data_IF_980352022032
#
_entry.id   IF_980352022032
#
_cell.length_a   1.000
_cell.length_b   1.000
_cell.length_c   1.000
_cell.angle_alpha   90.00
_cell.angle_beta   90.00
_cell.angle_gamma   90.00
#
_symmetry.space_group_name_H-M   'P 1'
#
loop_
_entity.id
_entity.type
_entity.pdbx_description
1 polymer ?
#
# COMPACT_ATOMS: atom_id res chain seq x y z
N UNK A 1 3.86 -20.78 25.82
CA UNK A 1 2.38 -20.44 25.12
C UNK A 1 2.22 -19.40 23.73
N UNK A 2 2.01 -20.90 22.75
CA UNK A 2 1.25 -20.54 21.60
C UNK A 2 0.25 -18.96 21.53
N UNK A 3 0.40 -18.07 21.09
CA UNK A 3 -0.64 -17.25 21.26
C UNK A 3 -1.70 -17.79 20.77
N UNK A 4 -3.06 -17.54 20.86
CA UNK A 4 -4.21 -17.84 20.08
C UNK A 4 -3.83 -17.14 18.80
N UNK A 5 -3.97 -18.29 17.33
CA UNK A 5 -4.41 -17.62 16.08
C UNK A 5 -5.10 -17.96 15.63
N UNK A 6 -6.23 -17.30 14.36
CA UNK A 6 -7.48 -17.93 13.48
C UNK A 6 -6.91 -17.81 12.32
N UNK A 7 -7.59 -18.71 11.64
CA UNK A 7 -6.80 -18.90 10.17
C UNK A 7 -8.05 -19.15 9.27
N UNK A 8 -7.95 -18.85 8.08
CA UNK A 8 -9.14 -19.46 7.02
C UNK A 8 -8.54 -19.29 5.89
N UNK A 9 -8.71 -20.54 4.95
CA UNK A 9 -8.71 -20.37 3.27
C UNK A 9 -9.71 -20.33 2.53
N UNK A 10 -8.88 -19.44 1.72
CA UNK A 10 -9.79 -18.96 0.49
C UNK A 10 -9.24 -20.12 -0.79
N UNK A 11 -10.18 -21.09 -0.75
CA UNK A 11 -9.82 -22.47 -1.99
C UNK A 11 -9.70 -22.25 -2.95
N UNK A 12 -8.34 -22.32 -3.55
CA UNK A 12 -8.37 -22.42 -5.20
C UNK A 12 -7.62 -20.99 -5.29
N UNK A 13 -7.96 -19.81 -4.76
CA UNK A 13 -7.40 -18.46 -4.59
C UNK A 13 -6.04 -18.06 -4.00
N UNK A 14 -4.90 -17.61 -4.74
CA UNK A 14 -3.97 -17.33 -3.77
C UNK A 14 -4.00 -15.99 -3.72
N UNK A 15 -3.90 -15.41 -1.86
CA UNK A 15 -4.06 -14.02 -1.47
C UNK A 15 -3.30 -13.28 -1.87
N UNK A 16 -3.65 -11.93 -2.44
CA UNK A 16 -3.02 -10.86 -2.88
C UNK A 16 -2.86 -9.98 -1.69
N UNK A 17 -4.58 -9.25 -1.17
CA UNK A 17 -4.23 -8.09 -0.53
C UNK A 17 -5.22 -8.62 0.61
N UNK A 18 -5.34 -7.90 1.96
CA UNK A 18 -6.26 -8.27 2.58
C UNK A 18 -6.61 -6.64 3.99
N UNK A 19 -7.80 -6.68 3.95
CA UNK A 19 -8.19 -5.22 4.85
C UNK A 19 -9.23 -5.28 5.53
N UNK A 20 -9.24 -4.81 6.34
CA UNK A 20 -10.43 -4.97 7.74
C UNK A 20 -11.53 -3.83 7.18
N UNK A 21 -12.78 -4.01 7.39
CA UNK A 21 -14.12 -3.28 7.43
C UNK A 21 -13.93 -2.20 8.35
N UNK A 22 -13.82 -1.04 7.80
CA UNK A 22 -13.45 0.29 8.54
C UNK A 22 -14.79 0.43 9.52
N UNK A 23 -16.25 0.22 9.27
CA UNK A 23 -17.39 -0.12 10.07
C UNK A 23 -17.63 -1.14 10.57
N UNK A 24 -17.29 -2.46 10.64
CA UNK A 24 -17.43 -3.71 11.42
C UNK A 24 -16.20 -4.36 11.62
N UNK A 25 -15.87 -4.42 13.12
CA UNK A 25 -15.03 -4.92 13.72
C UNK A 25 -15.15 -6.47 13.42
N UNK A 26 -15.74 -7.00 12.83
CA UNK A 26 -15.57 -8.58 12.58
C UNK A 26 -15.68 -8.88 11.25
N UNK A 27 -15.50 -7.57 10.94
CA UNK A 27 -15.67 -7.94 8.78
C UNK A 27 -14.11 -7.79 8.47
N UNK A 28 -13.74 -8.50 7.43
CA UNK A 28 -12.25 -7.92 6.51
C UNK A 28 -12.74 -8.62 5.32
N UNK A 29 -11.84 -8.24 4.18
CA UNK A 29 -11.98 -8.53 2.82
C UNK A 29 -10.57 -9.29 2.08
N UNK A 30 -10.54 -9.85 1.75
CA UNK A 30 -9.49 -10.33 0.79
C UNK A 30 -9.65 -10.55 -0.91
N UNK A 31 -8.98 -9.96 -1.47
CA UNK A 31 -8.18 -10.10 -2.71
C UNK A 31 -7.46 -11.53 -3.38
N UNK A 32 -7.63 -12.00 -3.66
CA UNK A 32 -7.15 -13.50 -4.41
C UNK A 32 -7.16 -14.01 -5.97
N UNK A 33 -6.31 -14.40 -6.53
CA UNK A 33 -6.04 -14.90 -7.73
C UNK A 33 -6.37 -16.43 -7.88
N UNK A 34 -6.24 -17.23 -8.52
CA UNK A 34 -6.32 -18.35 -8.92
C UNK A 34 -4.73 -18.40 -10.05
N UNK A 35 -4.36 -19.66 -9.90
CA UNK A 35 -3.07 -19.90 -10.86
C UNK A 35 -1.89 -19.11 -10.31
N UNK A 36 -1.87 -18.24 -8.98
CA UNK A 36 -0.98 -17.48 -8.31
C UNK A 36 -1.13 -15.83 -9.58
N UNK A 37 -1.95 -15.82 -9.97
CA UNK A 37 -2.23 -14.36 -10.52
C UNK A 37 -1.73 -14.41 -12.71
N UNK A 38 -1.02 -15.88 -12.51
CA UNK A 38 -0.38 -15.75 -13.55
C UNK A 38 -1.60 -15.67 -15.03
N UNK A 39 -2.17 -16.64 -14.71
CA UNK A 39 -4.09 -16.72 -15.69
C UNK A 39 -5.25 -17.35 -14.68
N UNK A 40 -5.84 -16.16 -15.20
CA UNK A 40 -7.31 -16.85 -14.49
C UNK A 40 -7.73 -16.36 -13.61
N UNK A 41 -9.09 -16.43 -12.66
CA UNK A 41 -9.92 -15.33 -12.61
C UNK A 41 -9.19 -15.43 -10.89
N UNK A 42 -10.28 -13.89 -10.59
CA UNK A 42 -9.84 -13.62 -9.53
C UNK A 42 -11.09 -13.69 -8.40
N UNK A 43 -10.80 -13.22 -7.01
CA UNK A 43 -11.91 -13.29 -6.38
C UNK A 43 -12.20 -12.80 -4.96
N UNK A 44 -12.78 -11.83 -4.56
CA UNK A 44 -13.20 -10.88 -3.88
C UNK A 44 -13.69 -11.81 -2.65
N UNK A 45 -13.38 -12.27 -1.28
CA UNK A 45 -13.53 -12.74 -0.24
C UNK A 45 -14.09 -12.36 0.76
N UNK A 46 -15.19 -11.78 1.06
CA UNK A 46 -15.39 -11.17 2.61
C UNK A 46 -15.80 -12.34 3.60
N UNK A 47 -14.90 -12.00 4.58
CA UNK A 47 -15.17 -12.58 5.82
C UNK A 47 -15.75 -12.11 7.14
N UNK A 48 -16.00 -13.12 7.44
CA UNK A 48 -17.20 -12.54 8.88
C UNK A 48 -16.08 -13.33 9.76
N UNK A 49 -15.67 -12.70 10.82
CA UNK A 49 -15.26 -13.14 12.04
C UNK A 49 -16.74 -13.64 13.35
N UNK A 50 -16.52 -15.12 13.46
CA UNK A 50 -17.45 -14.90 14.48
C UNK A 50 -16.79 -15.61 16.20
N UNK A 51 -17.45 -14.76 17.12
CA UNK A 51 -16.48 -15.06 18.53
C UNK A 51 -16.60 -16.84 18.38
N UNK A 52 -17.57 -17.28 18.26
CA UNK A 52 -17.60 -19.30 19.01
C UNK A 52 -17.23 -20.21 17.60
N UNK A 53 -16.49 -19.60 16.15
CA UNK A 53 -16.55 -20.51 15.18
C UNK A 53 -15.21 -20.15 14.73
N UNK A 54 -14.51 -18.94 15.16
CA UNK A 54 -13.84 -18.26 14.44
C UNK A 54 -13.92 -17.50 12.64
N UNK A 55 -13.25 -16.87 12.27
CA UNK A 55 -13.16 -16.19 11.23
C UNK A 55 -14.01 -17.28 9.84
N UNK A 56 -15.17 -16.96 8.95
CA UNK A 56 -15.63 -17.90 8.06
C UNK A 56 -15.77 -17.06 6.48
N UNK A 57 -15.91 -17.72 4.94
CA UNK A 57 -15.88 -16.67 3.90
C UNK A 57 -17.67 -16.56 4.11
N UNK A 58 -17.70 -15.09 4.04
CA UNK A 58 -19.46 -14.75 4.13
C UNK A 58 -20.12 -14.92 2.64
N UNK A 59 -18.97 -14.30 1.95
CA UNK A 59 -19.25 -14.05 0.63
C UNK A 59 -18.42 -14.03 -0.06
N UNK A 60 -18.20 -14.38 -1.61
CA UNK A 60 -17.14 -14.34 -2.34
C UNK A 60 -17.95 -13.79 -3.86
N UNK A 61 -16.80 -13.05 -4.53
CA UNK A 61 -17.58 -12.46 -5.77
C UNK A 61 -16.10 -13.20 -6.94
N UNK A 62 -16.83 -13.28 -7.71
CA UNK A 62 -15.63 -13.68 -8.80
C UNK A 62 -15.60 -12.99 -10.02
N UNK A 63 -14.33 -13.37 -10.20
CA UNK A 63 -13.75 -11.99 -11.47
C UNK A 63 -13.21 -13.19 -12.97
N UNK A 64 -12.78 -12.04 -14.06
CA UNK A 64 -12.38 -12.48 -15.40
C UNK A 64 -11.08 -13.01 -15.20
N UNK A 65 -10.39 -11.81 -13.91
CA UNK A 65 -8.91 -11.68 -14.26
C UNK A 65 -8.42 -11.67 -12.27
N UNK A 66 -7.12 -12.17 -12.26
CA UNK A 66 -6.79 -11.80 -10.89
C UNK A 66 -7.19 -10.45 -10.01
N UNK A 67 -7.63 -10.34 -8.52
CA UNK A 67 -7.35 -9.06 -8.31
C UNK A 67 -5.71 -8.94 -7.22
N UNK A 68 -5.72 -7.77 -7.56
CA UNK A 68 -4.43 -7.73 -6.63
C UNK A 68 -4.44 -6.59 -5.30
N UNK A 69 -5.40 -5.57 -5.24
CA UNK A 69 -5.72 -5.05 -3.97
C UNK A 69 -7.37 -4.65 -4.00
N UNK A 70 -7.30 -4.23 -2.57
CA UNK A 70 -8.80 -4.48 -2.27
C UNK A 70 -9.02 -2.81 -1.81
N UNK A 71 -9.62 -2.06 -1.39
CA UNK A 71 -10.33 -0.97 -0.09
C UNK A 71 -11.65 -0.74 -0.32
N UNK A 72 -11.54 -1.22 1.20
CA UNK A 72 -13.35 -0.73 1.92
C UNK A 72 -13.67 0.69 1.62
N UNK A 73 -14.63 1.00 0.94
CA UNK A 73 -15.28 2.74 0.76
C UNK A 73 -15.15 3.12 2.24
N UNK A 74 -15.31 4.39 2.36
CA UNK A 74 -14.71 4.81 3.88
C UNK A 74 -16.24 5.74 3.86
N UNK A 75 -17.36 6.19 3.23
CA UNK A 75 -18.72 6.27 2.97
C UNK A 75 -19.43 5.42 2.78
N UNK A 76 -19.41 3.89 2.75
CA UNK A 76 -20.20 3.17 2.45
C UNK A 76 -19.82 1.61 3.24
N UNK A 77 -20.77 1.65 4.28
CA UNK A 77 -20.85 0.31 5.17
C UNK A 77 -20.40 -0.83 4.82
N UNK A 78 -20.76 -1.15 3.26
CA UNK A 78 -20.73 -2.49 2.35
C UNK A 78 -20.15 -1.78 0.93
N UNK A 79 -19.73 -1.24 0.65
CA UNK A 79 -18.58 -0.97 -0.19
C UNK A 79 -17.55 -1.58 -0.51
N UNK A 80 -16.99 -2.17 -1.46
CA UNK A 80 -15.63 -2.66 -1.82
C UNK A 80 -14.79 -2.56 -3.09
N UNK A 81 -13.97 -1.42 -3.03
CA UNK A 81 -13.52 -1.07 -4.60
C UNK A 81 -11.74 -2.15 -4.48
N UNK A 82 -11.75 -2.96 -5.45
CA UNK A 82 -10.73 -3.70 -6.40
C UNK A 82 -9.88 -3.77 -7.23
N UNK A 83 -9.11 -3.43 -7.60
CA UNK A 83 -7.90 -3.33 -8.39
C UNK A 83 -7.67 -4.94 -9.40
N UNK A 84 -8.09 -4.83 -10.43
CA UNK A 84 -8.12 -6.19 -11.38
C UNK A 84 -6.17 -5.83 -12.27
N UNK A 85 -6.22 -7.38 -12.64
CA UNK A 85 -5.13 -7.68 -13.57
C UNK A 85 -5.57 -7.02 -15.41
N UNK A 86 -6.66 -7.00 -15.35
CA UNK A 86 -7.09 -6.88 -16.28
C UNK A 86 -7.17 -5.14 -16.81
N UNK A 87 -6.48 -4.50 -15.93
CA UNK A 87 -7.07 -3.29 -16.18
C UNK A 87 -7.97 -2.28 -15.18
N UNK A 88 -8.96 -2.93 -14.95
CA UNK A 88 -10.38 -2.62 -15.00
C UNK A 88 -10.55 -2.72 -13.07
N UNK A 89 -10.91 -1.47 -12.39
CA UNK A 89 -11.36 -1.31 -11.57
C UNK A 89 -12.80 -1.25 -11.16
N UNK A 90 -13.72 -2.22 -10.10
CA UNK A 90 -15.00 -2.83 -9.85
C UNK A 90 -14.86 -2.07 -8.37
N UNK A 91 -16.89 -1.81 -7.84
CA UNK A 91 -16.84 -1.56 -6.65
C UNK A 91 -18.08 -2.65 -6.71
N UNK A 92 -18.58 -3.13 -5.35
CA UNK A 92 -19.28 -4.21 -5.27
C UNK A 92 -19.41 -3.59 -4.00
N UNK A 93 -21.33 -4.12 -3.96
CA UNK A 93 -21.99 -4.20 -2.61
C UNK A 93 -21.85 -5.70 -2.15
N UNK A 94 -21.50 -5.58 -0.60
CA UNK A 94 -21.58 -7.05 -0.07
C UNK A 94 -23.07 -7.47 0.09
N UNK A 95 -24.12 -6.67 -0.30
CA UNK A 95 -25.85 -6.85 0.17
C UNK A 95 -26.09 -7.02 -1.00
N UNK A 96 -25.55 -7.18 -2.23
CA UNK A 96 -25.85 -7.24 -3.44
C UNK A 96 -25.29 -8.63 -4.67
N UNK A 97 -26.12 -9.19 -5.43
CA UNK A 97 -25.62 -10.50 -5.31
C UNK A 97 -24.82 -10.12 -6.89
N UNK A 98 -23.31 -10.53 -7.04
CA UNK A 98 -22.43 -11.41 -7.98
C UNK A 98 -21.76 -10.32 -8.86
N UNK A 99 -22.57 -9.47 -9.02
CA UNK A 99 -22.15 -8.41 -10.00
C UNK A 99 -21.87 -7.04 -9.46
N UNK A 100 -20.96 -6.11 -9.61
CA UNK A 100 -20.31 -4.95 -9.43
C UNK A 100 -20.80 -3.76 -9.70
N UNK A 101 -21.41 -3.22 -8.66
CA UNK A 101 -22.33 -2.01 -8.51
C UNK A 101 -21.83 -1.12 -10.36
N UNK A 102 -20.58 -0.58 -9.95
CA UNK A 102 -19.44 -0.20 -11.29
C UNK A 102 -18.32 -0.96 -11.76
N UNK A 103 -17.60 -0.85 -12.67
CA UNK A 103 -16.99 -1.36 -13.48
C UNK A 103 -16.25 0.23 -13.86
N UNK A 104 -14.79 0.66 -14.03
CA UNK A 104 -14.07 1.36 -14.59
C UNK A 104 -12.35 0.89 -15.34
N UNK A 105 -12.55 1.24 -16.17
CA UNK A 105 -11.51 0.70 -17.55
C UNK A 105 -10.78 1.72 -18.16
N UNK A 106 -9.96 2.25 -17.58
CA UNK A 106 -9.32 3.18 -17.82
C UNK A 106 -7.47 3.32 -17.95
N UNK A 107 -7.29 2.30 -17.04
CA UNK A 107 -5.54 1.90 -17.17
C UNK A 107 -5.18 0.84 -18.42
N UNK A 108 -4.15 1.33 -18.75
CA UNK A 108 -3.57 0.61 -20.00
C UNK A 108 -2.97 -1.08 -19.51
N UNK A 109 -2.74 -1.10 -18.36
CA UNK A 109 -2.08 -2.48 -17.36
C UNK A 109 -2.59 -2.82 -16.61
N UNK A 110 -2.27 -3.97 -15.48
CA UNK A 110 -2.42 -4.53 -14.75
C UNK A 110 -2.58 -3.24 -13.17
N UNK A 111 -3.78 -2.97 -12.65
CA UNK A 111 -4.10 -2.07 -11.56
C UNK A 111 -3.22 -2.69 -10.23
N UNK A 112 -2.33 -2.63 -9.64
CA UNK A 112 -1.46 -3.09 -8.55
C UNK A 112 -2.14 -2.29 -7.16
N UNK A 113 -2.64 -1.61 -7.06
CA UNK A 113 -2.97 -0.92 -5.83
C UNK A 113 -4.42 -0.07 -5.88
N UNK A 114 -5.01 -0.22 -4.56
CA UNK A 114 -5.88 1.11 -4.67
C UNK A 114 -6.13 1.19 -2.90
N UNK A 115 -6.45 2.52 -3.31
CA UNK A 115 -6.31 3.33 -1.84
C UNK A 115 -7.83 4.54 -1.82
N UNK A 116 -8.55 3.80 -0.80
CA UNK A 116 -9.88 5.32 -0.29
C UNK A 116 -9.16 6.18 0.77
N UNK A 117 -9.82 7.36 0.41
CA UNK A 117 -9.52 8.53 1.09
C UNK A 117 -9.79 8.46 2.73
N UNK A 118 -9.42 8.66 3.87
CA UNK A 118 -9.73 8.58 4.74
C UNK A 118 -10.53 10.34 5.15
N UNK A 119 -9.73 10.95 4.62
CA UNK A 119 -10.34 12.97 4.61
C UNK A 119 -11.13 12.98 3.69
N UNK A 120 -11.26 12.77 2.62
CA UNK A 120 -12.05 13.25 1.23
C UNK A 120 -12.65 11.66 1.14
N UNK A 121 -13.67 11.28 2.09
CA UNK A 121 -14.08 9.90 1.99
C UNK A 121 -15.17 9.90 0.85
N UNK A 122 -15.02 10.40 -0.12
CA UNK A 122 -16.08 10.04 -1.43
C UNK A 122 -14.70 10.29 -2.80
N UNK A 123 -13.54 10.10 -2.51
CA UNK A 123 -12.31 9.45 -3.32
C UNK A 123 -11.59 8.39 -2.85
N UNK A 124 -11.45 7.91 -4.22
CA UNK A 124 -10.18 6.73 -4.12
C UNK A 124 -9.19 6.79 -5.58
N UNK A 125 -7.86 6.05 -5.19
CA UNK A 125 -6.60 6.52 -6.07
C UNK A 125 -6.34 4.56 -6.45
N UNK A 126 -6.13 4.82 -7.49
CA UNK A 126 -5.71 3.55 -7.84
C UNK A 126 -3.69 3.81 -8.73
N UNK A 127 -3.17 2.65 -8.48
CA UNK A 127 -1.89 2.66 -9.22
C UNK A 127 -1.42 1.75 -10.29
N UNK A 128 -1.19 1.44 -11.08
CA UNK A 128 -0.92 0.69 -12.17
C UNK A 128 0.31 0.77 -12.77
N UNK A 129 0.64 -0.26 -13.56
CA UNK A 129 1.71 -0.76 -14.43
C UNK A 129 1.92 -0.12 -15.37
N UNK A 130 1.14 0.72 -16.07
CA UNK A 130 1.39 1.70 -16.59
C UNK A 130 1.61 2.92 -16.59
N UNK A 131 2.53 3.08 -15.42
CA UNK A 131 2.87 4.52 -15.10
C UNK A 131 2.07 5.65 -14.64
N UNK A 132 1.05 5.31 -14.64
CA UNK A 132 0.14 6.30 -13.93
C UNK A 132 -0.68 6.40 -12.66
N UNK A 133 -1.21 7.54 -12.04
CA UNK A 133 -1.98 7.13 -11.25
C UNK A 133 -3.20 7.91 -11.47
N UNK A 134 -4.75 7.27 -11.12
CA UNK A 134 -6.17 8.01 -11.37
C UNK A 134 -6.59 8.11 -9.96
N UNK A 135 -7.33 9.24 -9.97
CA UNK A 135 -8.25 9.26 -8.72
C UNK A 135 -9.79 9.30 -9.20
N UNK A 136 -10.62 8.76 -8.32
CA UNK A 136 -11.90 8.41 -8.45
C UNK A 136 -12.86 9.02 -7.70
N UNK A 137 -14.26 9.17 -8.29
CA UNK A 137 -14.98 9.01 -7.32
C UNK A 137 -16.24 7.68 -7.85
N UNK A 138 -16.62 7.42 -6.70
CA UNK A 138 -18.06 6.35 -6.86
C UNK A 138 -18.93 6.72 -7.97
N UNK A 139 -19.49 8.28 -8.11
CA UNK A 139 -20.82 8.65 -8.93
C UNK A 139 -20.24 9.19 -10.25
N UNK A 140 -19.26 8.95 -10.62
CA UNK A 140 -18.42 9.19 -11.85
C UNK A 140 -17.86 7.73 -13.07
N UNK A 141 -18.51 8.00 -13.89
CA UNK A 141 -18.28 6.78 -14.79
C UNK A 141 -16.69 6.92 -15.76
N UNK A 142 -16.23 7.85 -15.16
CA UNK A 142 -14.88 8.35 -15.65
C UNK A 142 -14.18 8.64 -14.19
N UNK A 143 -12.75 8.77 -14.25
CA UNK A 143 -11.49 9.28 -13.74
C UNK A 143 -11.68 10.86 -13.24
N UNK A 144 -11.04 10.86 -12.57
CA UNK A 144 -11.41 12.86 -11.99
C UNK A 144 -10.06 13.20 -12.82
N UNK A 145 -9.11 12.57 -12.64
CA UNK A 145 -7.77 13.35 -12.80
C UNK A 145 -6.47 11.66 -12.78
N UNK A 146 -6.11 11.78 -14.30
CA UNK A 146 -4.93 10.67 -14.36
C UNK A 146 -3.54 11.28 -14.03
N UNK A 147 -3.01 10.98 -13.49
CA UNK A 147 -1.38 11.94 -13.03
C UNK A 147 -0.40 10.51 -13.72
N UNK A 148 0.76 11.17 -15.27
CA UNK A 148 1.58 10.01 -15.26
C UNK A 148 2.95 10.45 -14.25
N UNK A 149 3.03 9.44 -13.38
CA UNK A 149 3.63 9.60 -12.27
C UNK A 149 4.90 9.19 -12.38
N UNK A 150 5.47 8.27 -12.84
CA UNK A 150 6.81 7.49 -12.92
C UNK A 150 6.58 7.01 -14.42
N UNK A 151 7.93 6.96 -14.89
CA UNK A 151 8.37 6.33 -15.97
C UNK A 151 8.36 4.61 -16.07
N UNK A 152 7.79 3.79 -14.59
CA UNK A 152 8.21 2.43 -14.58
C UNK A 152 6.74 2.44 -14.16
N UNK A 153 6.52 1.04 -13.56
CA UNK A 153 5.99 0.33 -12.51
C UNK A 153 5.14 1.38 -11.79
N UNK A 154 4.39 1.40 -11.21
CA UNK A 154 3.28 2.08 -10.10
C UNK A 154 2.97 1.39 -9.19
N UNK A 155 3.59 0.47 -8.07
CA UNK A 155 3.33 -0.14 -6.95
C UNK A 155 2.40 -0.11 -6.32
N UNK A 156 2.29 1.16 -5.63
CA UNK A 156 1.15 1.42 -4.81
C UNK A 156 1.11 3.25 -5.14
N UNK A 157 0.07 3.40 -4.43
CA UNK A 157 -0.27 4.74 -4.21
C UNK A 157 -1.52 5.25 -3.13
N UNK A 158 -0.85 6.27 -2.35
CA UNK A 158 -1.85 6.13 -0.98
C UNK A 158 -2.41 7.87 -0.80
N UNK A 159 -3.01 7.70 -0.65
CA UNK A 159 -3.56 9.55 0.09
C UNK A 159 -3.01 9.23 1.61
N UNK A 160 -2.96 10.64 1.84
CA UNK A 160 -2.02 11.19 2.95
C UNK A 160 -3.51 11.16 4.16
N UNK A 161 -2.85 10.76 5.72
CA UNK A 161 -4.12 10.67 6.43
C UNK A 161 -4.48 11.80 6.96
N UNK A 162 -3.67 12.94 6.77
CA UNK A 162 -3.83 14.03 7.42
C UNK A 162 -4.19 15.44 6.51
N UNK A 163 -3.62 14.79 4.69
CA UNK A 163 -3.67 16.22 4.29
C UNK A 163 -4.47 15.49 2.97
N UNK A 164 -5.63 16.17 3.15
CA UNK A 164 -6.32 15.54 2.07
C UNK A 164 -6.17 15.46 0.82
N UNK A 165 -5.46 16.14 0.26
CA UNK A 165 -5.41 16.90 -0.88
C UNK A 165 -3.69 15.82 -1.51
N UNK A 166 -2.76 15.28 -1.17
CA UNK A 166 -2.20 14.85 -0.76
C UNK A 166 -1.85 13.21 -1.12
N UNK A 167 -0.76 12.57 -2.08
CA UNK A 167 -0.96 11.10 -2.65
C UNK A 167 0.50 11.03 -2.65
N UNK A 168 1.00 9.84 -2.08
CA UNK A 168 1.95 9.24 -2.24
C UNK A 168 2.54 8.14 -3.23
N UNK A 169 3.29 7.63 -3.80
CA UNK A 169 3.37 6.67 -4.36
C UNK A 169 4.88 6.45 -4.72
N UNK A 170 5.38 4.79 -4.90
CA UNK A 170 5.73 4.30 -5.22
C UNK A 170 5.79 3.56 -6.45
N UNK A 171 7.59 2.91 -7.01
CA UNK A 171 7.56 2.80 -8.44
C UNK A 171 8.62 1.49 -8.40
N UNK A 172 8.74 1.16 -9.61
CA UNK A 172 10.08 -0.11 -10.08
C UNK A 172 11.16 0.76 -10.06
N UNK A 173 11.51 2.05 -10.58
CA UNK A 173 12.08 3.31 -10.54
C UNK A 173 13.18 3.48 -9.27
N UNK A 174 12.31 2.90 -8.12
CA UNK A 174 13.25 3.52 -6.77
C UNK A 174 12.90 4.55 -6.45
N UNK A 175 11.88 5.28 -6.75
CA UNK A 175 11.30 6.61 -6.37
C UNK A 175 10.00 6.29 -5.48
N UNK A 176 10.06 7.22 -4.42
CA UNK A 176 9.16 7.48 -3.34
C UNK A 176 8.75 9.11 -4.04
N UNK A 177 7.53 9.25 -4.58
CA UNK A 177 6.91 10.70 -4.85
C UNK A 177 5.28 11.55 -3.94
N UNK A 178 5.60 12.45 -3.74
CA UNK A 178 4.83 12.90 -3.49
C UNK A 178 3.36 14.01 -4.80
N UNK A 179 2.66 13.81 -4.68
CA UNK A 179 1.43 14.86 -5.19
C UNK A 179 0.53 15.69 -4.71
N UNK A 180 0.72 16.00 -5.01
CA UNK A 180 -0.96 17.52 -4.56
C UNK A 180 -1.91 17.90 -5.82
N UNK A 181 -2.96 17.14 -5.14
CA UNK A 181 -4.09 17.01 -6.45
C UNK A 181 -4.85 18.50 -6.71
N UNK A 182 -4.01 19.19 -6.01
CA UNK A 182 -4.64 20.74 -5.88
C UNK A 182 -3.80 21.43 -7.62
N UNK A 183 -2.59 20.95 -7.68
CA UNK A 183 -1.97 21.27 -8.44
C UNK A 183 -2.21 21.48 -9.99
N UNK A 184 -2.03 22.01 -10.69
CA UNK A 184 -2.77 21.86 -12.36
C UNK A 184 -1.77 20.78 -13.07
N UNK A 185 -2.40 19.53 -13.06
CA UNK A 185 -1.43 18.37 -14.13
C UNK A 185 -1.43 18.80 -15.70
N UNK A 186 -0.23 18.66 -16.05
CA UNK A 186 0.00 18.62 -17.28
C UNK A 186 -1.06 17.99 -17.93
N UNK A 187 -1.77 18.82 -19.41
CA UNK A 187 -2.90 18.04 -19.91
C UNK A 187 -2.27 16.63 -20.24
N UNK A 188 -3.56 15.72 -20.42
CA UNK A 188 -2.85 14.43 -21.11
C UNK A 188 -2.19 14.23 -22.34
N UNK A 189 -0.79 13.07 -22.20
CA UNK A 189 0.05 13.36 -23.40
C UNK A 189 -0.64 12.84 -24.58
N UNK A 190 -1.21 13.60 -25.66
CA UNK A 190 -1.73 12.89 -26.63
C UNK A 190 -0.91 12.57 -27.25
N UNK A 191 -1.35 11.23 -27.62
CA UNK A 191 -0.49 10.33 -28.03
C UNK A 191 0.34 10.77 -29.63
N UNK A 192 2.04 11.57 -29.40
CA UNK A 192 2.67 11.69 -30.41
C UNK A 192 2.95 10.47 -31.30
N UNK A 193 3.24 10.23 -32.36
CA UNK A 193 3.87 9.17 -33.20
C UNK A 193 5.79 9.04 -32.66
N UNK A 194 6.28 9.92 -32.24
CA UNK A 194 7.84 9.73 -31.97
C UNK A 194 7.58 9.32 -30.55
N UNK A 195 7.99 8.49 -29.92
CA UNK A 195 8.51 8.04 -28.64
C UNK A 195 9.56 8.47 -27.51
N UNK A 196 9.42 9.72 -27.64
CA UNK A 196 9.98 10.96 -26.91
C UNK A 196 9.51 11.22 -25.96
N UNK A 197 9.69 10.57 -24.52
CA UNK A 197 9.41 11.16 -23.12
C UNK A 197 8.05 11.87 -22.97
N UNK A 198 7.16 11.41 -22.85
CA UNK A 198 6.08 11.48 -22.15
C UNK A 198 6.20 12.38 -20.89
N UNK A 199 5.43 13.40 -21.33
CA UNK A 199 5.34 14.79 -19.88
C UNK A 199 4.68 14.19 -19.15
N UNK A 200 5.70 13.85 -18.00
CA UNK A 200 5.54 13.25 -16.35
C UNK A 200 4.81 14.76 -15.65
N UNK A 201 4.20 14.15 -15.01
CA UNK A 201 3.62 15.34 -14.12
C UNK A 201 4.88 15.49 -13.19
N UNK A 202 4.94 17.09 -12.85
CA UNK A 202 5.97 17.57 -11.56
C UNK A 202 5.32 17.14 -9.91
N UNK A 203 6.23 16.16 -9.33
CA UNK A 203 5.29 15.97 -8.14
C UNK A 203 6.45 17.37 -7.12
N UNK A 204 5.71 17.16 -6.50
CA UNK A 204 5.82 17.75 -5.19
C UNK A 204 7.01 17.84 -4.65
N UNK A 205 7.50 16.67 -4.37
CA UNK A 205 8.65 16.03 -3.55
C UNK A 205 9.25 14.24 -4.39
N UNK A 206 10.36 14.17 -4.50
CA UNK A 206 10.67 13.12 -5.37
C UNK A 206 11.84 12.78 -4.25
N UNK A 207 11.57 11.47 -3.50
CA UNK A 207 12.51 10.86 -3.31
C UNK A 207 13.28 9.57 -3.54
N UNK A 208 15.05 9.35 -3.84
CA UNK A 208 15.26 7.96 -4.22
C UNK A 208 15.59 7.66 -2.87
N UNK A 209 14.30 6.48 -2.63
CA UNK A 209 14.03 5.67 -1.54
C UNK A 209 15.11 4.39 -1.16
N UNK A 210 14.74 4.27 -2.68
CA UNK A 210 15.28 2.68 -2.70
C UNK A 210 16.58 2.12 -4.08
N UNK A 211 17.98 3.36 -3.96
CA UNK A 211 18.23 3.48 -5.28
C UNK A 211 18.66 2.22 -6.28
N UNK A 212 18.49 2.03 -7.12
CA UNK A 212 19.07 0.74 -8.06
C UNK A 212 17.74 -0.59 -7.17
N UNK A 213 16.93 -0.16 -6.79
CA UNK A 213 16.06 -1.34 -6.26
C UNK A 213 14.20 -1.07 -6.11
N UNK A 214 13.59 -2.05 -7.02
CA UNK A 214 12.10 -1.74 -6.44
C UNK A 214 11.38 -1.16 -5.49
N UNK A 215 10.43 -0.41 -5.33
CA UNK A 215 9.72 -0.17 -4.07
C UNK A 215 8.74 -0.52 -4.41
N UNK A 216 8.00 -1.71 -3.60
CA UNK A 216 6.63 -2.60 -3.88
C UNK A 216 5.64 -2.04 -3.01
N UNK A 217 5.63 -1.77 -1.62
CA UNK A 217 4.97 -0.82 -0.85
C UNK A 217 5.48 0.22 -0.31
N UNK A 218 3.77 1.12 0.21
CA UNK A 218 4.39 2.59 0.95
C UNK A 218 3.30 2.58 1.60
N UNK A 219 3.63 2.82 3.33
CA UNK A 219 2.22 3.50 4.12
C UNK A 219 3.14 4.37 4.82
N UNK A 220 1.94 5.57 4.90
CA UNK A 220 1.92 6.73 5.73
C UNK A 220 1.83 6.45 7.82
N UNK A 221 2.99 7.07 8.18
CA UNK A 221 2.53 6.65 9.97
C UNK A 221 1.19 8.01 10.44
N UNK A 222 0.49 6.86 10.58
CA UNK A 222 -1.16 7.79 11.37
C UNK A 222 -0.51 8.81 12.21
N UNK A 223 0.07 8.85 12.72
CA UNK A 223 0.05 9.91 13.89
C UNK A 223 1.54 11.33 13.31
N UNK A 224 2.32 10.15 12.49
CA UNK A 224 3.10 11.67 12.06
C UNK A 224 3.15 11.83 10.73
N UNK A 225 2.55 12.85 10.10
CA UNK A 225 2.40 12.74 8.69
C UNK A 225 3.27 13.28 7.50
N UNK A 226 4.50 13.44 8.44
CA UNK A 226 5.68 13.54 7.36
C UNK A 226 6.46 12.17 7.10
N UNK A 227 6.12 10.81 8.04
CA UNK A 227 6.93 10.00 8.35
C UNK A 227 6.24 9.00 7.72
N UNK A 228 6.79 8.60 6.16
CA UNK A 228 6.44 7.35 5.08
C UNK A 228 7.28 6.07 5.32
N UNK A 229 6.88 4.53 5.23
CA UNK A 229 7.93 3.25 5.33
C UNK A 229 7.51 2.62 3.68
N UNK A 230 8.50 2.36 3.54
CA UNK A 230 8.85 1.73 1.57
C UNK A 230 9.44 0.70 2.38
N UNK A 231 8.30 -0.45 1.64
CA UNK A 231 9.10 -1.78 1.62
C UNK A 231 9.38 -2.39 -0.13
N UNK A 232 10.61 -3.06 -0.10
CA UNK A 232 11.76 -2.73 -1.22
C UNK A 232 11.89 -4.72 -1.70
N UNK A 233 12.44 -4.90 -2.77
CA UNK A 233 13.03 -5.71 -3.68
C UNK A 233 14.39 -6.04 -2.89
N UNK A 234 14.78 -4.79 -2.47
CA UNK A 234 16.24 -5.01 -1.61
C UNK A 234 16.23 -5.54 -0.01
N UNK A 235 15.24 -6.35 0.38
CA UNK A 235 14.83 -6.74 1.49
C UNK A 235 14.82 -5.99 2.51
N UNK A 236 14.40 -4.84 2.32
CA UNK A 236 15.21 -3.49 3.52
C UNK A 236 13.31 -3.37 3.75
N UNK A 237 12.86 -2.46 5.03
CA UNK A 237 11.92 -1.46 4.93
C UNK A 237 12.98 -0.19 5.46
N UNK A 238 12.62 1.16 4.87
CA UNK A 238 13.07 2.00 5.12
C UNK A 238 11.75 3.16 5.63
N UNK A 239 12.06 4.17 6.34
CA UNK A 239 11.28 4.81 6.99
C UNK A 239 11.69 6.17 6.27
N UNK A 240 11.25 7.20 6.07
CA UNK A 240 11.75 8.61 5.57
C UNK A 240 11.07 9.81 5.78
N UNK A 241 11.24 11.15 6.15
CA UNK A 241 11.34 11.83 6.91
C UNK A 241 11.17 12.85 5.72
N UNK A 242 9.81 12.82 5.08
CA UNK A 242 9.79 13.89 4.19
C UNK A 242 9.98 15.29 4.06
N UNK A 243 9.74 15.58 5.16
CA UNK A 243 10.36 17.21 6.00
C UNK A 243 12.15 17.12 5.57
N UNK A 244 12.94 16.54 5.96
CA UNK A 244 14.39 16.36 5.56
C UNK A 244 14.72 16.89 4.12
N UNK A 245 13.56 15.96 3.10
CA UNK A 245 13.53 15.86 1.38
C UNK A 245 12.88 17.17 1.30
N UNK A 246 12.27 17.89 1.48
CA UNK A 246 11.53 19.68 1.52
C UNK A 246 12.62 20.35 1.63
N UNK A 247 13.60 20.50 2.90
CA UNK A 247 14.47 21.28 3.21
C UNK A 247 15.21 21.53 2.43
N UNK A 248 15.78 20.46 1.87
CA UNK A 248 17.30 20.70 0.69
C UNK A 248 16.76 21.33 -0.83
N UNK A 249 15.22 21.73 -1.45
CA UNK A 249 14.87 22.37 -2.33
C UNK A 249 15.15 23.71 -2.48
N UNK A 250 15.66 24.54 -2.16
CA UNK A 250 15.98 25.93 -1.61
C UNK A 250 17.10 26.14 -2.87
N UNK A 251 17.80 25.36 -3.85
CA UNK A 251 18.73 25.91 -4.69
C UNK A 251 17.94 26.27 -5.59
N UNK A 252 18.76 27.58 -5.97
CA UNK A 252 17.95 28.54 -6.69
C UNK A 252 18.14 27.74 -8.12
N UNK A 253 18.32 27.13 -8.69
CA UNK A 253 18.48 26.48 -10.49
C UNK A 253 16.97 25.91 -10.89
N UNK A 254 16.11 25.73 -9.73
CA UNK A 254 15.08 25.37 -10.58
C UNK A 254 14.62 23.86 -10.81
N UNK A 255 15.84 22.68 -11.04
CA UNK A 255 15.62 21.57 -10.90
C UNK A 255 15.38 20.61 -9.88
N UNK A 256 14.46 19.74 -10.20
CA UNK A 256 14.42 19.18 -8.56
C UNK A 256 15.12 18.12 -7.98
N UNK A 257 16.30 18.82 -6.79
CA UNK A 257 17.14 17.99 -6.57
C UNK A 257 16.26 16.70 -5.87
N UNK A 258 17.16 15.57 -6.16
CA UNK A 258 16.82 14.49 -5.81
C UNK A 258 17.99 14.24 -3.95
N UNK A 259 17.12 14.36 -2.99
CA UNK A 259 17.67 14.48 -1.32
C UNK A 259 17.99 12.98 -0.76
N UNK A 260 18.91 12.08 -0.88
CA UNK A 260 19.09 11.02 -0.26
C UNK A 260 18.92 11.11 1.15
N UNK A 261 19.21 12.32 1.95
CA UNK A 261 18.90 12.08 3.67
C UNK A 261 17.33 12.49 3.88
N UNK A 262 16.96 11.95 3.47
CA UNK A 262 15.09 11.80 3.86
C UNK A 262 14.86 10.35 4.17
N UNK A 263 16.00 9.23 4.16
CA UNK A 263 15.77 8.12 4.81
C UNK A 263 16.34 8.54 6.76
N UNK A 264 15.61 8.11 7.79
CA UNK A 264 15.54 8.24 8.80
C UNK A 264 16.36 6.59 9.59
N UNK A 265 16.00 5.61 9.00
CA UNK A 265 16.04 4.46 9.45
C UNK A 265 15.99 3.59 8.42
N UNK A 266 16.55 2.21 8.84
CA UNK A 266 16.55 1.36 7.49
C UNK A 266 16.44 -0.38 8.22
N UNK A 267 15.53 -0.91 8.40
CA UNK A 267 14.90 -2.24 9.09
C UNK A 267 15.84 -3.04 8.41
N UNK A 268 16.56 -4.07 8.59
CA UNK A 268 16.77 -5.60 8.13
C UNK A 268 16.87 -6.35 8.80
N UNK A 269 16.19 -7.84 8.33
CA UNK A 269 16.00 -8.92 8.88
C UNK A 269 15.31 -9.65 7.55
N UNK A 270 14.36 -9.44 6.74
CA UNK A 270 14.13 -9.78 5.97
C UNK A 270 14.69 -10.42 5.12
N UNK A 271 14.60 -11.91 4.18
CA UNK A 271 15.42 -12.72 3.84
C UNK A 271 15.40 -12.67 2.27
N UNK A 272 14.35 -12.21 1.90
CA UNK A 272 13.66 -11.62 0.47
C UNK A 272 12.88 -10.85 0.27
N UNK A 273 12.05 -10.20 -0.50
CA UNK A 273 11.80 -8.79 -0.90
C UNK A 273 10.75 -8.31 0.08
N UNK A 274 10.11 -7.44 0.62
CA UNK A 274 9.10 -7.14 1.49
C UNK A 274 8.01 -6.69 0.07
N UNK A 275 6.91 -7.63 0.44
CA UNK A 275 6.10 -6.62 -0.48
C UNK A 275 5.08 -5.90 0.14
N UNK A 276 4.84 -5.79 1.55
CA UNK A 276 4.11 -4.69 1.64
C UNK A 276 4.32 -4.45 3.08
N UNK A 277 3.85 -3.11 3.32
CA UNK A 277 4.76 -2.59 4.88
C UNK A 277 3.12 -1.96 5.13
N UNK A 278 2.63 -1.86 6.46
CA UNK A 278 1.93 -1.63 7.35
C UNK A 278 1.88 -0.84 8.54
N UNK A 279 1.73 0.62 8.86
CA UNK A 279 1.75 1.60 10.06
C UNK A 279 0.62 1.09 10.76
N UNK A 280 0.87 0.46 12.41
CA UNK A 280 -0.02 0.48 13.57
C UNK A 280 -0.85 1.92 13.32
N UNK A 281 -2.21 1.85 13.24
CA UNK A 281 -3.28 2.59 13.64
C UNK A 281 -3.39 2.69 15.09
N UNK A 282 -2.86 2.15 15.61
CA UNK A 282 -2.74 2.57 17.38
C UNK A 282 -1.40 2.64 18.01
N UNK A 283 -0.54 2.14 17.11
CA UNK A 283 0.88 3.27 18.23
C UNK A 283 1.39 3.96 16.89
N UNK A 284 2.51 4.69 17.13
CA UNK A 284 3.06 5.25 15.86
C UNK A 284 4.49 4.43 16.27
N UNK A 285 5.16 3.80 16.69
CA UNK A 285 6.28 3.02 16.39
C UNK A 285 6.17 1.79 16.34
N UNK A 286 5.30 1.25 15.71
CA UNK A 286 4.70 -0.42 14.91
C UNK A 286 4.47 -0.39 13.88
N UNK A 287 5.24 -1.33 12.83
CA UNK A 287 4.98 -1.65 11.56
C UNK A 287 5.02 -2.90 11.19
N UNK A 288 4.30 -3.54 10.68
CA UNK A 288 3.84 -4.77 10.33
C UNK A 288 4.21 -4.93 8.56
N UNK A 289 4.59 -5.95 8.37
CA UNK A 289 5.56 -6.32 7.46
C UNK A 289 5.13 -7.81 6.73
N UNK A 290 4.81 -7.99 5.52
CA UNK A 290 4.79 -9.11 4.54
C UNK A 290 6.09 -9.29 3.63
N UNK A 291 6.13 -10.30 3.52
CA UNK A 291 7.38 -10.69 2.26
C UNK A 291 7.93 -12.00 1.98
N UNK A 292 8.02 -12.37 0.89
CA UNK A 292 8.64 -13.47 -0.27
C UNK A 292 9.41 -14.32 0.67
N UNK A 293 9.82 -13.76 2.20
CA UNK A 293 10.47 -14.96 3.01
C UNK A 293 9.52 -15.92 3.73
N UNK A 294 8.49 -16.00 3.47
CA UNK A 294 7.25 -16.61 4.13
C UNK A 294 6.55 -16.07 5.28
N UNK A 295 7.44 -15.31 5.62
CA UNK A 295 6.99 -14.57 7.16
C UNK A 295 6.88 -13.26 6.94
N UNK A 296 5.37 -12.82 8.08
CA UNK A 296 5.36 -11.59 8.45
C UNK A 296 5.57 -11.39 9.88
N UNK A 297 6.10 -9.91 10.12
CA UNK A 297 6.68 -9.38 10.86
C UNK A 297 6.00 -8.09 11.46
N UNK A 298 6.22 -8.03 13.01
CA UNK A 298 6.25 -6.79 13.68
C UNK A 298 7.98 -6.07 13.92
N UNK A 299 7.70 -4.96 13.91
CA UNK A 299 9.07 -4.47 14.05
C UNK A 299 8.65 -2.75 14.67
N UNK A 300 9.12 -2.57 15.96
CA UNK A 300 9.57 -1.62 16.69
C UNK A 300 10.28 -0.69 16.34
N UNK A 301 9.68 0.69 15.82
CA UNK A 301 10.80 1.47 15.68
C UNK A 301 11.12 2.42 16.97
N UNK A 302 12.53 3.02 17.05
CA UNK A 302 12.91 3.90 18.17
C UNK A 302 12.45 5.13 18.31
N UNK A 303 11.72 5.48 19.55
CA UNK A 303 11.10 6.56 19.30
C UNK A 303 12.09 8.14 19.08
N UNK A 304 13.06 7.92 19.06
CA UNK A 304 13.99 9.15 18.88
C UNK A 304 13.90 9.14 16.89
N UNK A 305 13.21 8.79 16.19
CA UNK A 305 13.42 9.28 14.37
C UNK A 305 11.80 10.08 14.25
N UNK A 306 10.90 10.39 15.47
CA UNK A 306 10.19 11.63 15.20
C UNK A 306 10.29 12.62 16.08
N UNK A 307 10.86 12.52 17.11
CA UNK A 307 10.85 13.55 17.83
C UNK A 307 11.80 15.29 16.92
N UNK A 308 12.64 14.93 16.93
CA UNK A 308 13.80 15.86 16.52
C UNK A 308 13.18 16.96 15.30
N UNK A 309 12.76 17.67 15.30
CA UNK A 309 13.12 19.15 14.75
C UNK A 309 14.36 19.69 13.99
N UNK A 310 14.56 19.93 12.82
CA UNK A 310 15.53 20.65 12.56
C UNK A 310 16.49 21.37 13.64
N UNK A 311 16.70 20.50 14.33
CA UNK A 311 17.59 21.37 15.59
C UNK A 311 19.08 21.07 15.22
N UNK A 312 20.09 22.28 14.54
CA UNK A 312 21.74 22.14 14.18
C UNK A 312 22.31 21.31 15.40
N UNK A 313 22.50 20.29 15.60
CA UNK A 313 23.96 19.25 15.71
C UNK A 313 23.63 17.76 15.19
N UNK A 314 25.01 17.89 14.41
CA UNK A 314 25.19 16.71 14.00
C UNK A 314 25.42 15.91 15.39
N UNK A 315 24.74 14.69 15.55
CA UNK A 315 24.61 13.49 16.24
C UNK A 315 24.92 12.62 15.13
N UNK A 316 26.52 12.53 15.55
CA UNK A 316 27.08 11.41 14.69
C UNK A 316 26.56 10.11 14.92
N UNK A 317 25.78 9.67 14.11
CA UNK A 317 25.34 8.01 14.02
C UNK A 317 26.39 7.22 14.63
N UNK A 318 26.56 6.37 15.67
CA UNK A 318 27.43 5.44 15.78
C UNK A 318 27.68 4.47 14.55
N UNK A 319 28.70 4.35 13.85
CA UNK A 319 28.93 3.52 12.84
C UNK A 319 28.64 1.67 13.28
N UNK A 320 28.14 1.57 14.26
CA UNK A 320 27.74 0.25 14.51
C UNK A 320 26.53 -0.43 14.33
N UNK A 321 25.91 -0.85 13.03
CA UNK A 321 24.80 -1.49 12.35
C UNK A 321 23.54 -0.83 12.66
N UNK A 322 23.16 0.21 11.90
CA UNK A 322 22.22 1.21 11.84
C UNK A 322 20.35 0.46 11.48
N UNK A 323 20.47 -0.30 13.08
CA UNK A 323 19.25 -0.79 13.22
C UNK A 323 18.13 0.29 13.72
N UNK A 324 17.38 1.05 12.63
CA UNK A 324 16.12 2.48 13.25
C UNK A 324 15.19 1.55 14.15
N UNK A 325 15.52 0.42 14.69
CA UNK A 325 14.33 -0.47 14.91
C UNK A 325 14.71 -2.12 15.31
N UNK A 326 13.68 -2.67 16.12
CA UNK A 326 13.79 -4.32 16.96
C UNK A 326 12.68 -4.66 15.85
N UNK A 327 12.94 -6.00 15.45
CA UNK A 327 11.65 -7.48 15.28
C UNK A 327 11.58 -7.81 16.76
N UNK A 328 9.87 -7.18 16.97
CA UNK A 328 8.65 -7.39 17.89
C UNK A 328 8.61 -8.75 17.72
N UNK A 329 8.21 -9.10 16.84
CA UNK A 329 7.48 -10.45 16.37
C UNK A 329 7.56 -10.81 15.11
N UNK A 330 7.93 -12.75 14.98
CA UNK A 330 7.78 -12.91 13.69
C UNK A 330 6.63 -13.83 13.61
N UNK A 331 5.92 -13.93 12.19
CA UNK A 331 4.90 -15.16 11.99
C UNK A 331 5.33 -15.93 10.90
N UNK A 332 5.74 -17.19 11.24
CA UNK A 332 6.12 -17.84 9.75
C UNK A 332 5.33 -19.22 10.09
N UNK A 333 3.81 -18.98 10.43
CA UNK A 333 2.94 -19.96 10.31
C UNK A 333 2.55 -19.78 8.97
N UNK A 334 2.98 -19.01 7.57
CA UNK A 334 2.87 -19.57 6.06
C UNK A 334 3.33 -20.29 5.17
N UNK A 335 3.27 -21.53 4.44
CA UNK A 335 3.87 -22.21 3.67
C UNK A 335 4.21 -21.89 2.48
N UNK A 336 4.28 -20.77 1.72
CA UNK A 336 4.27 -19.80 0.76
C UNK A 336 4.41 -18.42 0.99
N UNK A 337 5.06 -17.66 -0.25
CA UNK A 337 4.91 -15.92 0.46
C UNK A 337 4.00 -15.24 0.65
N UNK A 338 4.46 -14.26 1.57
CA UNK A 338 3.32 -13.53 2.43
C UNK A 338 3.11 -12.54 1.95
N UNK A 339 2.10 -12.19 1.23
CA UNK A 339 2.39 -10.88 0.34
C UNK A 339 1.12 -9.74 0.58
N UNK A 340 0.81 -9.97 1.69
CA UNK A 340 -0.34 -9.00 2.35
C UNK A 340 -0.48 -8.92 4.10
N UNK A 341 -0.49 -7.64 4.43
CA UNK A 341 -0.64 -7.58 5.96
C UNK A 341 -1.80 -6.06 5.84
N UNK A 342 -2.66 -6.52 7.22
CA UNK A 342 -2.84 -5.65 7.96
C UNK A 342 -2.97 -5.27 9.32
N UNK A 343 -3.16 -4.20 9.62
CA UNK A 343 -3.29 -3.97 11.24
C UNK A 343 -4.80 -4.18 11.43
N UNK A 344 -5.66 -4.79 12.57
CA UNK A 344 -7.28 -4.72 13.21
C UNK A 344 -7.15 -3.33 13.41
N UNK A 345 -8.47 -2.53 13.10
CA UNK A 345 -8.61 -1.15 12.93
C UNK A 345 -9.35 -1.13 14.60
N UNK A 346 -9.95 -2.51 15.52
CA UNK A 346 -11.06 -2.33 16.33
C UNK A 346 -9.77 -2.98 18.00
N UNK A 347 -8.82 -4.04 17.31
CA UNK A 347 -8.10 -5.13 18.69
C UNK A 347 -7.23 -5.10 18.02
N UNK A 348 -6.38 -4.04 19.07
CA UNK A 348 -5.24 -3.32 18.87
C UNK A 348 -4.14 -4.61 19.31
N UNK A 349 -2.85 -4.24 18.30
CA UNK A 349 -1.48 -5.45 18.45
C UNK A 349 -1.90 -6.51 17.75
N UNK A 350 -3.74 -6.61 16.85
CA UNK A 350 -3.62 -8.06 16.25
C UNK A 350 -3.54 -7.71 14.15
N UNK A 351 -2.82 -9.03 13.93
CA UNK A 351 -2.35 -8.49 12.52
C UNK A 351 -2.84 -9.46 12.07
N UNK A 352 -3.69 -9.04 10.77
CA UNK A 352 -3.87 -10.22 9.53
C UNK A 352 -2.64 -10.32 8.50
N UNK A 353 -2.32 -11.23 8.29
CA UNK A 353 -1.82 -11.32 6.66
C UNK A 353 -1.99 -12.61 6.03
N UNK A 354 -1.80 -12.37 4.84
CA UNK A 354 -2.40 -13.31 3.80
C UNK A 354 -1.47 -14.02 2.55
N UNK A 355 -1.50 -14.92 2.19
CA UNK A 355 -0.57 -15.82 1.31
C UNK A 355 -0.94 -16.48 0.41
N UNK A 356 0.42 -16.69 -0.54
CA UNK A 356 -0.41 -17.33 -2.08
C UNK A 356 -0.29 -19.04 -1.46
N UNK A 357 -0.17 -19.52 -0.39
CA UNK A 357 -1.00 -21.01 0.42
C UNK A 357 -2.18 -20.67 0.25
N UNK A 358 -3.25 -19.63 -0.19
CA UNK A 358 -4.40 -19.34 0.04
C UNK A 358 -5.18 -19.69 1.78
N UNK A 359 -4.30 -19.09 2.24
CA UNK A 359 -4.54 -18.77 4.04
C UNK A 359 -4.43 -17.59 4.50
N UNK A 360 -5.18 -17.28 5.25
CA UNK A 360 -5.36 -16.08 6.30
C UNK A 360 -5.08 -16.36 7.40
N UNK A 361 -4.05 -15.80 8.03
CA UNK A 361 -3.74 -15.31 9.43
C UNK A 361 -4.36 -14.16 9.96
N UNK A 362 -4.51 -14.60 11.32
CA UNK A 362 -4.78 -13.58 12.32
C UNK A 362 -3.67 -13.57 13.84
N UNK A 363 -3.37 -12.99 13.75
CA UNK A 363 -1.83 -12.99 14.81
C UNK A 363 -1.55 -12.30 15.85
N UNK A 364 -1.36 -11.99 16.81
CA UNK A 364 -1.04 -11.16 17.93
C UNK A 364 0.30 -10.69 18.71
#
# INVERSE_FOLDING_TARGET
MQQPYKRIRTDGFACYSIAFSPFYPNKSAVAGSANFGLVGNGRLSVLHDTPNAGPLVEKGFDTQDGLYDLAWSECHENQIATASGDGSVKLWDVMLNDFPIRKWHEHQREVFSIDWSNTQKDLFCTSSWDGTIKIWTPDRATSLTTIPAHSACVYAAIFSPSQPSIIASCSSDGTLKLWDTRSPLPPAPVASPSGANANLAQPQLTVPAHPNAEILSLDFNKYHPHVVATGSVDRTIRIHDLRMAAAASTSTSGVPTMHPNATVATLLGHEYAVRRVSWSPHESDRIASASYDMTARVWRTTNDLVVSGPTTTSRTFSARGGMGGTIERVWDGHKEFVVGCAWSLYDAGTVASCSWDQQVHFWR
#
